data_IF_188998911393
#
_entry.id   IF_188998911393
#
_cell.length_a   1.000
_cell.length_b   1.000
_cell.length_c   1.000
_cell.angle_alpha   90.00
_cell.angle_beta   90.00
_cell.angle_gamma   90.00
#
_symmetry.space_group_name_H-M   'P 1'
#
loop_
_entity.id
_entity.type
_entity.pdbx_description
1 polymer ?
#
# COMPACT_ATOMS: atom_id res chain seq x y z
N UNK A 1 -20.35 54.83 -28.16
CA UNK A 1 -19.24 53.89 -27.95
C UNK A 1 -18.31 54.02 -26.96
N UNK A 2 -19.01 53.35 -26.16
CA UNK A 2 -18.37 53.07 -24.62
C UNK A 2 -17.85 51.81 -24.22
N UNK A 3 -17.43 51.07 -24.79
CA UNK A 3 -17.37 49.36 -23.79
C UNK A 3 -16.84 49.65 -22.88
N UNK A 4 -17.77 49.11 -22.11
CA UNK A 4 -17.26 48.69 -20.46
C UNK A 4 -16.57 47.40 -20.76
N UNK A 5 -15.50 47.14 -20.40
CA UNK A 5 -14.89 46.04 -19.97
C UNK A 5 -14.81 45.45 -18.95
N UNK A 6 -16.12 44.25 -18.28
CA UNK A 6 -15.76 43.88 -16.95
C UNK A 6 -15.14 42.74 -17.18
N UNK A 7 -13.81 43.59 -15.99
CA UNK A 7 -12.56 43.15 -15.43
C UNK A 7 -13.05 41.54 -14.64
N UNK A 8 -13.81 40.66 -14.55
CA UNK A 8 -13.68 39.03 -13.91
C UNK A 8 -12.87 38.87 -13.56
N UNK A 9 -12.48 39.79 -11.81
CA UNK A 9 -11.86 39.08 -11.29
C UNK A 9 -11.89 37.80 -10.59
N UNK A 10 -11.39 36.89 -11.58
CA UNK A 10 -11.50 35.15 -10.92
C UNK A 10 -10.68 35.19 -9.54
N UNK A 11 -11.11 34.47 -8.57
CA UNK A 11 -10.57 34.25 -7.34
C UNK A 11 -9.80 33.27 -7.76
N UNK A 12 -8.77 33.81 -7.65
CA UNK A 12 -7.05 32.13 -7.25
C UNK A 12 -7.49 31.33 -6.05
N UNK A 13 -8.49 30.62 -6.41
CA UNK A 13 -8.59 29.81 -5.32
C UNK A 13 -7.20 28.76 -5.59
N UNK A 14 -5.83 29.23 -5.39
CA UNK A 14 -4.58 28.15 -5.12
C UNK A 14 -4.96 27.51 -4.61
N UNK A 15 -5.08 25.64 -5.71
CA UNK A 15 -4.88 24.71 -5.32
C UNK A 15 -3.71 24.73 -4.38
N UNK A 16 -3.83 24.10 -2.99
CA UNK A 16 -2.98 24.43 -1.90
C UNK A 16 -2.74 22.29 -2.30
N UNK A 17 -1.45 22.30 -3.12
CA UNK A 17 -1.18 21.36 -3.59
C UNK A 17 -0.66 20.24 -2.40
N UNK A 18 -1.11 19.21 -1.97
CA UNK A 18 -0.41 18.46 -0.96
C UNK A 18 1.20 18.34 -1.35
N UNK A 19 1.67 18.77 -0.36
CA UNK A 19 3.14 19.19 0.06
C UNK A 19 3.96 18.03 0.03
N UNK A 20 3.96 16.77 -0.64
CA UNK A 20 4.80 15.21 -0.39
C UNK A 20 5.89 15.77 0.27
N UNK A 21 6.31 15.38 1.20
CA UNK A 21 7.78 15.26 1.87
C UNK A 21 7.91 14.05 1.82
N UNK A 22 9.30 13.72 0.57
CA UNK A 22 9.77 12.78 0.66
C UNK A 22 10.56 11.67 2.11
N UNK A 23 9.47 10.36 2.20
CA UNK A 23 10.55 10.00 3.55
C UNK A 23 11.87 9.34 2.48
N UNK A 24 13.02 9.41 3.12
CA UNK A 24 13.84 9.04 3.12
C UNK A 24 13.77 7.34 3.59
N UNK A 25 13.70 6.35 2.35
CA UNK A 25 13.54 5.27 2.13
C UNK A 25 15.49 5.62 2.19
N UNK A 26 15.97 4.70 3.03
CA UNK A 26 17.07 4.79 3.24
C UNK A 26 17.57 3.11 1.72
N UNK A 27 18.99 3.51 1.59
CA UNK A 27 19.27 2.24 0.32
C UNK A 27 18.84 0.70 0.60
N UNK A 28 18.03 0.58 2.06
CA UNK A 28 18.07 -0.68 2.32
C UNK A 28 16.43 -1.30 1.84
N UNK A 29 15.37 -0.25 2.12
CA UNK A 29 14.04 -0.48 1.45
C UNK A 29 14.59 -0.48 -0.22
N UNK A 30 15.19 -0.17 -0.88
CA UNK A 30 14.96 -0.31 -2.42
C UNK A 30 15.84 -1.55 -2.52
N UNK A 31 16.30 -2.77 -1.76
CA UNK A 31 17.10 -3.82 -2.22
C UNK A 31 16.14 -4.66 -1.79
N UNK A 32 15.15 -4.83 -1.19
CA UNK A 32 14.16 -5.65 -0.67
C UNK A 32 13.76 -6.69 -1.74
N UNK A 33 14.13 -7.56 -1.83
CA UNK A 33 13.47 -9.41 -2.47
C UNK A 33 12.54 -9.63 -1.09
N UNK A 34 11.10 -10.02 -1.95
CA UNK A 34 10.32 -10.46 -0.79
C UNK A 34 9.70 -11.69 -1.72
N UNK A 35 9.52 -12.90 -1.04
CA UNK A 35 8.99 -14.14 -2.04
C UNK A 35 7.11 -14.06 -1.26
N UNK A 36 6.45 -14.20 -2.03
CA UNK A 36 4.91 -14.11 -1.57
C UNK A 36 4.28 -15.92 -1.54
N UNK A 37 3.40 -15.99 -1.13
CA UNK A 37 3.05 -17.30 -0.76
C UNK A 37 2.67 -18.28 -1.83
N UNK A 38 2.44 -17.49 -3.16
CA UNK A 38 2.65 -18.08 -4.43
C UNK A 38 3.80 -19.13 -4.99
N UNK A 39 4.75 -18.43 -4.27
CA UNK A 39 6.01 -18.19 -4.70
C UNK A 39 6.89 -17.55 -5.61
N UNK A 40 6.20 -16.43 -6.04
CA UNK A 40 6.82 -15.44 -6.86
C UNK A 40 7.64 -14.07 -6.25
N UNK A 41 8.76 -13.87 -6.25
CA UNK A 41 9.67 -12.75 -5.69
C UNK A 41 9.61 -11.55 -6.49
N UNK A 42 9.28 -10.60 -5.59
CA UNK A 42 8.96 -9.50 -6.14
C UNK A 42 10.50 -8.57 -5.65
N UNK A 43 11.43 -7.73 -6.28
CA UNK A 43 12.23 -7.19 -5.95
C UNK A 43 11.94 -5.24 -6.39
N UNK A 44 11.45 -5.26 -5.02
CA UNK A 44 11.62 -3.42 -4.55
C UNK A 44 12.09 -2.54 -5.66
N UNK A 45 13.55 -2.82 -5.78
CA UNK A 45 14.08 -2.17 -6.83
C UNK A 45 13.65 -1.86 -8.32
N UNK A 46 13.15 -3.29 -8.98
CA UNK A 46 12.85 -3.75 -10.28
C UNK A 46 11.01 -2.78 -10.12
N UNK A 47 10.76 -2.13 -9.44
CA UNK A 47 9.43 -1.50 -9.24
C UNK A 47 9.79 -0.26 -9.02
N UNK A 48 10.49 0.44 -9.53
CA UNK A 48 10.78 1.41 -9.95
C UNK A 48 9.92 2.29 -10.72
N UNK A 49 9.14 3.31 -10.90
CA UNK A 49 7.82 3.72 -12.00
C UNK A 49 6.72 3.55 -11.27
N UNK A 50 6.56 2.49 -10.77
CA UNK A 50 4.91 2.26 -10.18
C UNK A 50 5.13 2.23 -9.03
N UNK A 51 3.83 3.10 -8.65
CA UNK A 51 3.33 3.06 -7.10
C UNK A 51 3.35 1.48 -6.31
N UNK A 52 3.77 1.47 -5.45
CA UNK A 52 3.84 0.15 -4.39
C UNK A 52 3.26 0.79 -2.94
N UNK A 53 1.69 -0.24 -3.00
CA UNK A 53 1.37 -0.04 -1.33
C UNK A 53 2.10 -1.03 -0.08
N UNK A 54 2.77 -0.83 0.54
CA UNK A 54 3.00 -2.13 1.40
C UNK A 54 1.55 -1.80 2.40
N UNK A 55 0.87 -3.38 2.58
CA UNK A 55 -0.42 -3.02 3.56
C UNK A 55 0.44 -3.85 4.54
N UNK A 56 0.35 -3.77 5.57
CA UNK A 56 0.89 -4.75 6.76
C UNK A 56 -0.27 -4.81 7.59
N UNK A 57 -0.81 -6.11 7.57
CA UNK A 57 -1.85 -7.03 8.42
C UNK A 57 -2.06 -7.99 8.79
N UNK A 58 -3.07 -8.68 9.85
CA UNK A 58 -3.21 -9.63 10.05
C UNK A 58 -4.36 -10.30 10.29
N UNK A 59 -4.82 -11.72 10.59
CA UNK A 59 -6.15 -12.17 10.59
C UNK A 59 -6.98 -11.71 11.93
N UNK A 60 -6.04 -11.07 12.62
CA UNK A 60 -7.13 -10.68 13.96
C UNK A 60 -7.26 -9.14 13.83
N UNK A 61 -6.55 -8.69 12.87
CA UNK A 61 -6.72 -6.67 12.59
C UNK A 61 -7.98 -6.60 12.01
N UNK A 62 -9.26 -6.36 12.84
CA UNK A 62 -10.43 -5.96 12.27
C UNK A 62 -10.49 -4.75 10.97
N UNK A 63 -9.76 -3.50 11.78
CA UNK A 63 -9.98 -2.69 10.69
C UNK A 63 -8.93 -3.14 9.27
N UNK A 64 -7.42 -3.77 9.75
CA UNK A 64 -6.50 -3.94 8.57
C UNK A 64 -7.42 -4.97 7.36
N UNK A 65 -8.64 -5.85 8.13
CA UNK A 65 -9.25 -6.86 6.94
C UNK A 65 -10.49 -6.18 6.15
N UNK A 66 -11.29 -5.11 6.79
CA UNK A 66 -12.05 -4.39 6.25
C UNK A 66 -12.14 -3.62 5.22
N UNK A 67 -10.48 -2.77 5.33
CA UNK A 67 -10.26 -1.85 4.38
C UNK A 67 -9.69 -2.87 3.03
N UNK A 68 -9.18 -4.47 2.87
CA UNK A 68 -8.84 -5.16 2.42
C UNK A 68 -9.73 -5.14 0.79
N UNK A 69 -11.19 -5.14 0.68
CA UNK A 69 -11.83 -4.95 -0.25
C UNK A 69 -11.51 -3.41 -1.52
N UNK A 70 -11.31 -2.73 -0.81
CA UNK A 70 -11.29 -1.43 -1.04
C UNK A 70 -9.97 -1.32 -1.81
N UNK A 71 -8.84 -1.50 -1.30
CA UNK A 71 -7.38 -1.96 -1.67
C UNK A 71 -7.49 -2.85 -2.99
N UNK A 72 -8.26 -4.38 -3.03
CA UNK A 72 -8.50 -4.76 -4.20
C UNK A 72 -8.55 -4.06 -5.24
N UNK A 73 -10.18 -3.44 -4.86
CA UNK A 73 -10.82 -2.96 -5.91
C UNK A 73 -9.72 -1.66 -6.67
N UNK A 74 -9.03 -0.92 -5.83
CA UNK A 74 -8.26 -0.01 -6.22
C UNK A 74 -7.12 -0.44 -7.04
N UNK A 75 -6.49 -1.37 -6.65
CA UNK A 75 -5.19 -2.38 -7.70
C UNK A 75 -6.01 -2.89 -8.47
N UNK A 76 -6.81 -3.42 -8.71
CA UNK A 76 -7.74 -3.94 -10.13
C UNK A 76 -7.73 -2.38 -11.10
N UNK A 77 -8.85 -1.41 -10.47
CA UNK A 77 -9.14 -0.40 -11.33
C UNK A 77 -7.58 0.69 -12.08
N UNK A 78 -6.78 0.72 -10.94
CA UNK A 78 -5.09 1.03 -11.68
C UNK A 78 -4.23 -0.11 -12.34
N UNK A 79 -4.68 -1.08 -12.52
CA UNK A 79 -3.88 -2.31 -13.72
C UNK A 79 -2.37 -2.19 -12.60
N UNK A 80 -2.14 -3.33 -13.21
CA UNK A 80 -0.88 -3.82 -12.19
C UNK A 80 0.40 -2.91 -12.33
N UNK A 81 0.36 -2.23 -13.85
CA UNK A 81 1.75 -1.40 -14.27
C UNK A 81 1.19 -0.64 -13.53
N UNK A 82 0.64 -0.05 -12.79
CA UNK A 82 0.71 1.88 -12.18
C UNK A 82 0.77 1.66 -10.57
N UNK A 83 -0.17 0.22 -10.67
CA UNK A 83 -0.23 0.22 -8.73
C UNK A 83 -0.39 -0.96 -8.40
N UNK A 84 0.88 -1.30 -7.42
CA UNK A 84 1.08 -2.80 -6.89
C UNK A 84 0.71 -3.00 -5.27
N UNK A 85 -0.26 -3.79 -4.72
CA UNK A 85 -0.56 -3.43 -3.45
C UNK A 85 -0.02 -5.04 -2.91
N UNK A 86 1.01 -5.05 -2.11
CA UNK A 86 1.66 -6.13 -1.11
C UNK A 86 0.96 -6.22 0.27
N UNK A 87 0.49 -7.29 0.11
CA UNK A 87 -0.12 -7.31 1.73
C UNK A 87 0.61 -8.51 2.30
N UNK A 88 1.29 -7.57 3.55
CA UNK A 88 2.52 -7.99 4.43
C UNK A 88 1.97 -9.18 5.40
N UNK A 89 1.50 -10.20 5.71
CA UNK A 89 0.66 -10.48 6.52
C UNK A 89 2.02 -11.08 8.06
N UNK A 90 1.72 -10.08 9.20
CA UNK A 90 2.39 -10.42 10.04
C UNK A 90 2.47 -11.30 11.24
N UNK A 91 3.72 -12.40 11.24
CA UNK A 91 3.69 -13.15 12.62
C UNK A 91 2.60 -14.02 12.59
N UNK A 92 1.98 -14.40 11.21
CA UNK A 92 1.20 -15.68 11.52
C UNK A 92 1.69 -17.06 10.88
N UNK A 93 1.03 -18.12 10.98
CA UNK A 93 1.91 -19.22 10.27
C UNK A 93 1.02 -19.52 8.88
N UNK A 94 1.40 -19.69 7.87
CA UNK A 94 1.63 -19.98 6.50
C UNK A 94 -0.28 -20.80 6.69
N UNK A 95 -0.18 -21.80 7.53
CA UNK A 95 -1.78 -22.48 7.56
C UNK A 95 -2.95 -21.37 8.27
N UNK A 96 -2.44 -20.30 8.69
CA UNK A 96 -3.82 -19.57 9.19
C UNK A 96 -3.54 -18.14 8.13
N UNK A 97 -2.66 -18.00 7.53
CA UNK A 97 -2.33 -17.09 6.13
C UNK A 97 -3.21 -17.74 5.06
N UNK A 98 -3.28 -18.93 4.48
CA UNK A 98 -3.81 -20.19 3.60
C UNK A 98 -5.19 -19.93 4.15
N UNK A 99 -5.82 -20.68 5.00
CA UNK A 99 -7.34 -20.09 5.53
C UNK A 99 -7.72 -18.74 5.70
N UNK A 100 -7.03 -17.99 5.79
CA UNK A 100 -7.26 -16.88 5.69
C UNK A 100 -8.00 -16.02 4.08
N UNK A 101 -6.78 -16.59 3.17
CA UNK A 101 -6.82 -15.98 1.89
C UNK A 101 -8.29 -16.96 0.86
N UNK A 102 -8.20 -17.92 1.45
CA UNK A 102 -9.12 -18.69 1.01
C UNK A 102 -10.89 -18.17 1.35
N UNK A 103 -10.66 -18.08 2.35
CA UNK A 103 -11.96 -17.70 3.23
C UNK A 103 -12.70 -16.41 2.75
N UNK A 104 -11.34 -15.54 2.47
CA UNK A 104 -11.88 -13.99 2.29
C UNK A 104 -12.45 -13.39 0.91
N UNK A 105 -11.68 -14.83 -0.31
CA UNK A 105 -11.28 -14.45 -1.44
C UNK A 105 -10.28 -13.09 -2.70
N UNK A 106 -9.43 -13.10 -0.88
CA UNK A 106 -8.15 -12.22 -1.28
C UNK A 106 -7.35 -12.48 -2.39
N UNK A 107 -7.40 -11.90 -3.19
CA UNK A 107 -6.56 -12.46 -4.60
C UNK A 107 -5.05 -11.20 -4.88
N UNK A 108 -4.76 -9.92 -3.48
CA UNK A 108 -3.72 -9.66 -3.36
C UNK A 108 -2.66 -10.61 -3.39
N UNK A 109 -1.44 -10.32 -3.82
CA UNK A 109 0.12 -11.14 -3.57
C UNK A 109 0.19 -10.65 -1.95
N UNK A 110 0.45 -11.48 -1.68
CA UNK A 110 0.11 -12.02 0.07
C UNK A 110 1.65 -12.35 0.25
N UNK A 111 2.57 -11.78 1.58
CA UNK A 111 4.01 -11.92 1.80
C UNK A 111 3.86 -12.47 3.04
N UNK A 112 4.39 -13.61 3.88
CA UNK A 112 4.22 -13.98 5.06
C UNK A 112 5.50 -13.65 5.97
N UNK A 113 5.37 -12.74 6.94
CA UNK A 113 6.36 -12.26 7.74
C UNK A 113 6.52 -12.68 9.11
N UNK A 114 6.84 -14.32 8.80
CA UNK A 114 6.87 -15.16 9.95
C UNK A 114 7.22 -14.58 11.33
N UNK A 115 8.72 -14.04 11.04
CA UNK A 115 9.26 -13.45 12.29
C UNK A 115 9.13 -11.87 12.63
N UNK A 116 7.75 -11.37 11.94
CA UNK A 116 8.14 -9.98 11.81
C UNK A 116 9.28 -9.27 11.53
N UNK A 117 10.16 -9.36 10.88
CA UNK A 117 11.13 -8.81 10.29
C UNK A 117 11.87 -7.90 9.13
N UNK A 118 10.42 -7.87 8.30
CA UNK A 118 10.15 -6.69 7.39
C UNK A 118 9.35 -6.08 7.99
N UNK A 119 8.38 -6.14 8.93
CA UNK A 119 7.53 -5.08 9.68
C UNK A 119 8.64 -4.14 10.49
N UNK A 120 9.62 -5.10 11.20
CA UNK A 120 10.74 -4.26 11.71
C UNK A 120 11.41 -3.31 10.80
N UNK A 121 11.82 -3.43 9.74
CA UNK A 121 12.72 -3.10 8.87
C UNK A 121 12.10 -1.89 8.51
N UNK A 122 10.92 -1.77 8.18
CA UNK A 122 10.09 -1.01 7.72
C UNK A 122 9.60 0.31 8.91
N UNK A 123 10.07 -0.05 10.15
CA UNK A 123 9.94 1.09 11.31
C UNK A 123 8.37 0.55 11.45
N UNK A 124 7.63 -0.37 11.51
CA UNK A 124 6.18 -0.28 11.70
C UNK A 124 5.92 -0.98 13.02
N UNK A 125 5.45 -0.35 13.97
CA UNK A 125 5.73 -0.36 15.45
C UNK A 125 3.95 -0.38 15.64
N UNK A 126 3.11 -0.24 15.33
CA UNK A 126 1.82 -0.43 15.44
C UNK A 126 0.89 -0.85 14.45
N UNK A 127 0.45 -2.12 14.63
CA UNK A 127 -0.58 -2.41 13.78
C UNK A 127 -1.84 -1.93 14.72
N UNK A 128 -3.09 -1.94 13.30
CA UNK A 128 -4.64 -1.10 14.23
C UNK A 128 -5.30 -1.79 15.15
N UNK A 129 -4.98 -2.97 15.63
CA UNK A 129 -5.03 -4.12 16.87
C UNK A 129 -4.45 -4.01 17.78
N UNK A 130 -4.12 -3.20 18.72
CA UNK A 130 -3.62 -2.79 20.09
C UNK A 130 -3.55 -1.61 20.62
N UNK A 131 -4.57 -1.00 21.36
CA UNK A 131 -4.62 -0.11 22.77
C UNK A 131 -4.78 -1.15 23.72
#
# INVERSE_FOLDING_TARGET
MFGLVLALLTPAWGAAGIQLKPWRADAQVSSLAVTDVSGRTWQLGALKGRAVLLNFWASWCEPCVTEMPSLQALAAQQGSDRLLVLAVNFKQSLPTIDAFVHRSGLSLPVIADLQGIIARQWGIKIFQAQC
#
